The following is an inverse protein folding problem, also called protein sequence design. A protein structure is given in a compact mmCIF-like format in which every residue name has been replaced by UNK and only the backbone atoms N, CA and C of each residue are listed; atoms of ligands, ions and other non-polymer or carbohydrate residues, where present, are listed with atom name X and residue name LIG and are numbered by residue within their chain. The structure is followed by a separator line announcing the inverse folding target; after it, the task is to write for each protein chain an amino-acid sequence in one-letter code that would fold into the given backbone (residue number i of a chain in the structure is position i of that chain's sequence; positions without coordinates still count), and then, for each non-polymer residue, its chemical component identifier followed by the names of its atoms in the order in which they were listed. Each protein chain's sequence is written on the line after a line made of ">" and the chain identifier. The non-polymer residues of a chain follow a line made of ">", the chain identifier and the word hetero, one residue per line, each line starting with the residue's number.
data_IF_857148944823
#
_entry.id   IF_857148944823
#
_cell.length_a   1.000
_cell.length_b   1.000
_cell.length_c   1.000
_cell.angle_alpha   90.00
_cell.angle_beta   90.00
_cell.angle_gamma   90.00
#
_symmetry.space_group_name_H-M   'P 1'
#
loop_
_entity.id
_entity.type
_entity.pdbx_description
1 polymer ?
#
# COMPACT_ATOMS: atom_id res chain seq x y z
N UNK A 1 45.86 -23.08 -15.41
CA UNK A 1 44.60 -22.96 -15.88
C UNK A 1 43.70 -23.48 -14.75
N UNK A 2 43.79 -24.98 -14.20
CA UNK A 2 42.88 -25.66 -13.85
C UNK A 2 42.91 -25.37 -12.17
N UNK A 3 43.89 -24.58 -11.33
CA UNK A 3 43.78 -24.03 -10.21
C UNK A 3 43.36 -22.46 -10.43
N UNK A 4 42.59 -22.12 -11.63
CA UNK A 4 41.61 -20.72 -11.60
C UNK A 4 40.11 -21.20 -11.69
N UNK A 5 40.07 -22.40 -12.33
CA UNK A 5 38.88 -22.72 -12.04
C UNK A 5 38.30 -23.37 -11.16
N UNK A 6 39.20 -24.15 -10.01
CA UNK A 6 38.82 -24.38 -9.12
C UNK A 6 38.66 -23.36 -7.75
N UNK A 7 39.13 -22.29 -7.97
CA UNK A 7 39.23 -20.89 -7.37
C UNK A 7 37.63 -20.33 -7.60
N UNK A 8 37.70 -19.73 -8.88
CA UNK A 8 36.39 -19.42 -9.83
C UNK A 8 34.97 -20.68 -9.12
N UNK A 9 34.87 -21.81 -8.96
CA UNK A 9 33.97 -22.57 -8.61
C UNK A 9 34.06 -22.61 -7.44
N UNK A 10 35.00 -22.39 -6.20
CA UNK A 10 34.32 -21.87 -5.24
C UNK A 10 33.64 -20.62 -4.93
N UNK A 11 33.97 -20.13 -5.53
CA UNK A 11 33.44 -18.54 -5.16
C UNK A 11 32.14 -18.53 -5.50
N UNK A 12 32.15 -19.06 -6.63
CA UNK A 12 30.33 -19.64 -7.17
C UNK A 12 29.61 -20.30 -6.64
N UNK A 13 30.22 -21.06 -6.00
CA UNK A 13 29.44 -21.93 -5.08
C UNK A 13 29.50 -21.71 -3.55
N UNK A 14 30.38 -20.63 -3.26
CA UNK A 14 29.65 -19.88 -1.83
C UNK A 14 28.44 -18.63 -2.37
N UNK A 15 28.17 -18.51 -3.35
CA UNK A 15 27.66 -17.31 -4.16
C UNK A 15 26.07 -17.84 -4.08
N UNK A 16 26.31 -19.20 -4.82
CA UNK A 16 24.91 -19.52 -4.75
C UNK A 16 24.59 -20.24 -3.35
N UNK A 17 25.14 -20.74 -2.21
CA UNK A 17 24.49 -20.89 -1.41
C UNK A 17 24.25 -20.26 -0.06
N UNK A 18 24.77 -18.59 -0.19
CA UNK A 18 24.47 -17.70 0.14
C UNK A 18 23.47 -16.97 -0.31
N UNK A 19 23.25 -17.30 -1.34
CA UNK A 19 21.81 -16.70 -2.06
C UNK A 19 20.48 -17.69 -1.63
N UNK A 20 20.60 -18.85 -1.81
CA UNK A 20 20.04 -20.23 -1.41
C UNK A 20 19.40 -19.89 0.35
N UNK A 21 20.52 -19.27 0.74
CA UNK A 21 20.10 -19.16 2.35
C UNK A 21 19.18 -18.10 2.38
N UNK A 22 19.54 -16.95 2.06
CA UNK A 22 18.81 -15.88 2.60
C UNK A 22 17.47 -15.97 1.98
N UNK A 23 16.80 -17.10 1.17
CA UNK A 23 15.78 -16.61 0.10
C UNK A 23 14.41 -17.76 1.42
N UNK A 24 15.31 -18.97 1.43
CA UNK A 24 14.48 -20.37 1.73
C UNK A 24 14.14 -19.74 3.15
N UNK A 25 15.47 -19.62 4.63
CA UNK A 25 15.37 -19.77 5.80
C UNK A 25 15.28 -18.83 6.71
N UNK A 26 15.11 -17.08 6.55
CA UNK A 26 15.02 -16.50 7.02
C UNK A 26 15.07 -14.88 5.57
N UNK A 27 13.73 -15.16 5.16
CA UNK A 27 12.99 -13.93 4.97
C UNK A 27 13.25 -12.65 5.92
N UNK A 28 13.94 -11.54 5.27
CA UNK A 28 14.13 -10.29 6.25
C UNK A 28 12.46 -9.97 6.16
N UNK A 29 11.58 -10.81 8.00
CA UNK A 29 10.22 -10.01 7.52
C UNK A 29 10.50 -8.48 8.33
N UNK A 30 10.34 -7.47 7.40
CA UNK A 30 9.65 -6.69 8.50
C UNK A 30 9.00 -6.12 8.79
N UNK A 31 8.93 -6.67 10.57
CA UNK A 31 8.21 -6.47 11.76
C UNK A 31 8.20 -5.59 11.91
N UNK A 32 6.87 -4.34 11.81
CA UNK A 32 6.60 -3.07 12.91
C UNK A 32 7.31 -2.46 11.86
N UNK A 33 6.92 -2.45 10.18
CA UNK A 33 6.89 -1.42 9.42
C UNK A 33 5.32 -0.39 9.80
N UNK A 34 5.25 0.82 9.56
CA UNK A 34 4.14 1.84 10.04
C UNK A 34 3.55 1.83 8.36
N UNK A 35 2.12 1.84 8.16
CA UNK A 35 1.28 1.49 7.09
C UNK A 35 1.84 2.39 5.97
N UNK A 36 2.46 3.84 6.45
CA UNK A 36 3.44 4.90 5.53
C UNK A 36 4.29 3.79 4.68
N UNK A 37 5.01 2.85 5.25
CA UNK A 37 5.81 1.84 4.42
C UNK A 37 5.29 1.27 3.26
N UNK A 38 3.80 0.99 3.24
CA UNK A 38 3.84 0.24 2.10
C UNK A 38 4.05 0.70 1.16
N UNK A 39 3.66 -0.17 0.07
CA UNK A 39 4.65 0.12 -1.24
C UNK A 39 2.72 0.15 -2.24
N UNK A 40 2.77 1.22 -3.02
CA UNK A 40 2.33 2.10 -3.74
C UNK A 40 0.76 1.54 -4.02
N UNK A 41 1.17 -0.31 -4.84
CA UNK A 41 0.12 -0.96 -4.79
C UNK A 41 -0.77 -1.25 -3.91
N UNK A 42 0.22 -1.80 -2.48
CA UNK A 42 -0.71 -2.30 -1.43
C UNK A 42 -1.57 -1.04 -0.75
N UNK A 43 -1.42 0.01 -0.54
CA UNK A 43 -1.72 1.45 -0.69
C UNK A 43 -2.93 1.73 -1.60
N UNK A 44 -3.24 1.77 -2.52
CA UNK A 44 -4.06 1.89 -3.76
C UNK A 44 -4.67 0.59 -3.55
N UNK A 45 -4.86 -0.43 -3.43
CA UNK A 45 -5.67 -1.70 -2.81
C UNK A 45 -6.46 -1.26 -1.37
N UNK A 46 -5.74 -1.18 -0.36
CA UNK A 46 -6.39 -0.15 0.69
C UNK A 46 -7.10 0.83 0.82
N UNK A 47 -7.07 1.78 -0.54
CA UNK A 47 -8.12 2.96 -0.39
C UNK A 47 -9.25 2.40 -0.92
N UNK A 48 -8.86 1.58 -2.33
CA UNK A 48 -10.13 0.80 -2.88
C UNK A 48 -11.14 0.03 -1.95
N UNK A 49 -10.73 -0.60 -0.74
CA UNK A 49 -11.02 -1.40 -0.11
C UNK A 49 -12.09 0.07 0.95
N UNK A 50 -11.15 0.59 1.29
CA UNK A 50 -12.02 1.92 2.13
C UNK A 50 -13.12 2.14 1.09
N UNK A 51 -12.99 2.28 0.20
CA UNK A 51 -14.09 3.20 -1.02
C UNK A 51 -15.25 2.31 -1.10
N UNK A 52 -15.18 0.44 -1.04
CA UNK A 52 -16.12 -0.38 -1.08
C UNK A 52 -17.07 -0.24 0.27
N UNK A 53 -16.15 -0.49 1.36
CA UNK A 53 -17.09 -0.02 2.54
C UNK A 53 -17.47 1.30 2.81
N UNK A 54 -16.96 2.33 2.17
CA UNK A 54 -17.76 3.58 2.03
C UNK A 54 -19.34 3.22 1.29
N UNK A 55 -19.06 2.32 0.39
CA UNK A 55 -20.28 2.49 -1.03
C UNK A 55 -20.89 1.70 -0.03
N UNK A 56 -20.76 0.82 0.60
CA UNK A 56 -22.41 -0.38 1.59
C UNK A 56 -22.54 0.82 2.95
N UNK A 57 -21.59 0.99 3.53
CA UNK A 57 -22.07 1.80 4.98
C UNK A 57 -22.11 3.38 4.76
N UNK A 58 -21.82 4.30 4.05
CA UNK A 58 -21.98 5.62 3.73
C UNK A 58 -21.62 6.49 4.85
N UNK A 59 -20.36 5.88 5.99
CA UNK A 59 -20.04 6.81 7.00
C UNK A 59 -18.77 6.95 6.27
N UNK A 60 -18.47 8.97 6.36
CA UNK A 60 -17.62 9.44 5.57
C UNK A 60 -16.36 9.38 6.79
N UNK A 61 -17.24 9.76 7.91
CA UNK A 61 -15.51 9.52 9.41
C UNK A 61 -15.30 8.61 9.90
N UNK A 62 -15.97 7.00 9.47
CA UNK A 62 -15.28 6.01 9.43
C UNK A 62 -14.83 5.82 8.43
N UNK A 63 -14.50 6.43 6.68
CA UNK A 63 -13.59 5.92 5.70
C UNK A 63 -12.93 6.92 6.14
N UNK A 64 -12.38 8.58 6.55
CA UNK A 64 -11.52 8.94 7.25
C UNK A 64 -10.51 8.37 8.23
N UNK A 65 -10.78 7.87 9.19
CA UNK A 65 -10.29 7.21 10.02
C UNK A 65 -9.43 6.32 9.37
N UNK A 66 -10.15 5.62 8.44
CA UNK A 66 -9.55 4.29 8.14
C UNK A 66 -8.07 4.90 7.16
N UNK A 67 -8.41 5.81 6.21
CA UNK A 67 -7.44 6.35 5.48
C UNK A 67 -6.49 6.97 6.36
N UNK A 68 -6.45 7.79 7.29
CA UNK A 68 -5.66 8.44 8.28
C UNK A 68 -4.19 6.97 9.09
N UNK A 69 -5.12 5.88 8.85
CA UNK A 69 -3.84 4.60 9.27
C UNK A 69 -3.09 4.64 7.87
N UNK A 70 -2.85 5.23 6.72
CA UNK A 70 -2.22 5.60 5.48
C UNK A 70 -0.91 6.25 5.68
N UNK A 71 -0.97 7.48 6.75
CA UNK A 71 -0.12 8.41 6.86
C UNK A 71 -1.00 9.57 7.38
N UNK A 72 -0.38 10.18 7.71
CA UNK A 72 -0.79 11.79 8.10
C UNK A 72 -1.60 13.23 7.41
N UNK A 73 -1.38 12.74 5.93
CA UNK A 73 -1.96 13.40 4.95
C UNK A 73 -2.99 13.62 4.86
N UNK A 74 -3.89 14.82 4.18
CA UNK A 74 -5.08 14.77 4.28
C UNK A 74 -5.86 13.87 3.30
N UNK A 75 -6.79 13.05 3.62
CA UNK A 75 -7.64 11.88 3.48
C UNK A 75 -8.10 11.90 1.88
N UNK A 76 -7.96 13.36 1.30
CA UNK A 76 -8.59 13.28 -0.08
C UNK A 76 -7.18 12.87 -0.95
N UNK A 77 -6.11 13.44 -0.31
CA UNK A 77 -5.27 13.41 -1.07
C UNK A 77 -3.98 11.96 -1.49
N UNK A 78 -4.48 11.42 -0.24
CA UNK A 78 -4.24 9.85 0.14
C UNK A 78 -5.20 9.40 -1.25
N UNK A 79 -5.91 9.27 -1.49
CA UNK A 79 -7.03 8.84 -2.30
C UNK A 79 -7.08 9.46 -3.96
N UNK A 80 -5.99 10.62 -3.99
CA UNK A 80 -5.88 11.08 -5.02
C UNK A 80 -4.35 10.55 -5.70
N UNK A 81 -3.79 9.91 -4.85
CA UNK A 81 -2.75 9.83 -5.28
C UNK A 81 -2.65 7.98 -5.73
N UNK A 82 -3.62 7.15 -4.83
CA UNK A 82 -3.75 6.29 -5.00
C UNK A 82 -5.09 5.51 -6.54
N UNK A 83 -5.60 6.68 -6.49
CA UNK A 83 -6.31 7.09 -8.05
C UNK A 83 -5.35 6.87 -9.30
N UNK A 84 -4.16 7.92 -9.26
CA UNK A 84 -3.38 8.23 -10.13
C UNK A 84 -2.20 6.80 -10.41
N UNK A 85 -2.10 6.08 -8.95
CA UNK A 85 -1.64 4.70 -9.35
C UNK A 85 -2.31 3.67 -10.23
N UNK A 86 -3.65 4.16 -9.75
CA UNK A 86 -4.71 2.85 -10.23
C UNK A 86 -5.48 3.54 -11.44
N UNK A 87 -5.07 4.70 -12.15
CA UNK A 87 -5.04 4.82 -13.32
C UNK A 87 -4.18 4.20 -14.05
N UNK A 88 -2.45 4.25 -13.50
CA UNK A 88 -1.74 3.96 -14.63
C UNK A 88 -0.99 2.40 -15.08
N UNK A 89 -1.72 1.55 -13.71
CA UNK A 89 -2.00 0.23 -13.62
C UNK A 89 -3.44 -0.03 -13.98
N UNK A 90 -4.41 0.43 -15.02
CA UNK A 90 -5.17 0.15 -15.68
C UNK A 90 -6.15 -0.97 -14.31
N UNK A 91 -6.69 -0.65 -13.59
CA UNK A 91 -7.62 -0.88 -12.59
C UNK A 91 -9.41 -0.82 -13.00
N UNK A 92 -9.95 -1.73 -12.47
CA UNK A 92 -11.32 -2.11 -13.31
C UNK A 92 -12.35 -0.60 -13.57
N UNK A 93 -13.12 -0.06 -14.62
CA UNK A 93 -13.69 1.20 -13.96
C UNK A 93 -14.59 1.15 -13.10
N UNK A 94 -15.11 0.15 -12.70
CA UNK A 94 -15.85 0.02 -11.39
C UNK A 94 -15.51 0.69 -9.72
N UNK A 95 -13.80 -0.07 -9.67
CA UNK A 95 -13.10 0.08 -8.83
C UNK A 95 -12.81 1.77 -8.92
N UNK A 96 -12.31 2.62 -10.04
CA UNK A 96 -11.95 3.90 -10.23
C UNK A 96 -12.99 4.39 -9.81
N UNK A 97 -14.38 4.25 -10.31
CA UNK A 97 -15.39 4.84 -9.69
C UNK A 97 -15.79 5.08 -8.01
N UNK A 98 -15.95 3.84 -7.94
CA UNK A 98 -15.57 3.65 -6.01
C UNK A 98 -14.56 4.85 -5.37
N UNK A 99 -13.34 4.72 -5.67
CA UNK A 99 -12.39 5.65 -5.55
C UNK A 99 -12.80 7.58 -5.82
N UNK A 100 -12.98 7.62 -6.94
CA UNK A 100 -13.52 8.87 -7.71
C UNK A 100 -14.74 9.30 -6.31
N UNK A 101 -15.80 8.52 -6.09
CA UNK A 101 -16.91 8.56 -4.83
C UNK A 101 -16.36 9.64 -3.80
N UNK A 102 -15.59 8.12 -3.02
CA UNK A 102 -15.01 8.44 -1.83
C UNK A 102 -14.07 9.50 -2.08
N UNK A 103 -13.37 9.77 -3.21
CA UNK A 103 -12.55 11.25 -3.26
C UNK A 103 -13.70 12.27 -2.96
N UNK A 104 -14.44 12.83 -3.96
CA UNK A 104 -15.49 13.89 -3.81
C UNK A 104 -16.36 13.79 -2.62
N UNK A 105 -16.42 12.96 -1.79
CA UNK A 105 -17.11 13.09 -0.16
C UNK A 105 -16.10 13.60 0.39
N UNK A 106 -15.13 13.02 0.59
CA UNK A 106 -13.54 13.58 1.35
C UNK A 106 -13.23 14.62 1.02
N UNK A 107 -13.33 15.30 -0.03
CA UNK A 107 -13.31 17.32 0.06
C UNK A 107 -13.54 18.08 0.58
N UNK A 108 -14.74 17.31 1.04
CA UNK A 108 -15.94 17.95 1.22
C UNK A 108 -16.19 18.04 2.97
N UNK A 109 -15.39 16.66 3.54
CA UNK A 109 -15.43 16.64 5.10
C UNK A 109 -14.53 16.94 5.88
N UNK A 110 -15.06 17.30 6.90
CA UNK A 110 -14.28 18.23 8.08
C UNK A 110 -15.01 17.31 9.41
N UNK A 111 -13.77 17.55 9.89
CA UNK A 111 -13.54 16.29 10.98
C UNK A 111 -14.13 17.35 11.86
N UNK A 112 -14.07 18.35 12.21
CA UNK A 112 -14.94 19.30 13.02
C UNK A 112 -16.01 19.49 13.17
N UNK A 113 -16.82 18.87 12.48
CA UNK A 113 -18.18 18.65 12.10
C UNK A 113 -18.88 17.35 12.62
N UNK A 114 -18.29 16.64 12.90
CA UNK A 114 -18.64 15.40 13.47
C UNK A 114 -18.20 15.34 15.17
N UNK A 115 -16.84 16.46 15.66
CA UNK A 115 -17.20 16.27 17.14
C UNK A 115 -18.16 16.90 17.77
N UNK A 116 -19.00 18.07 17.48
CA UNK A 116 -19.98 18.31 17.71
C UNK A 116 -21.23 17.82 18.40
N UNK A 117 -21.35 16.29 17.88
CA UNK A 117 -22.38 15.40 18.36
C UNK A 117 -22.24 14.57 20.14
N UNK A 118 -23.04 15.13 20.94
CA UNK A 118 -22.69 14.83 22.07
C UNK A 118 -23.58 13.51 22.75
#
# INVERSE_FOLDING_TARGET
>A
MFRYILFIFMIALGAVLGWFYTTEINPVNIVDAPPDTLREDYKTDYVLMVAEVYASEQDPGLAARQLALLGSDQPVEIINQALLFALDHQYLPADLLLMRDLSLVMSTWNPDLEVSQP
#
